data_IF_898049437313
#
_entry.id   IF_898049437313
#
_cell.length_a   1.000
_cell.length_b   1.000
_cell.length_c   1.000
_cell.angle_alpha   90.00
_cell.angle_beta   90.00
_cell.angle_gamma   90.00
#
_symmetry.space_group_name_H-M   'P 1'
#
loop_
_entity.id
_entity.type
_entity.pdbx_description
1 polymer ?
#
# COMPACT_ATOMS: atom_id res chain seq x y z
N UNK A 1 -5.20 -14.02 3.61
CA UNK A 1 -4.57 -13.73 2.34
C UNK A 1 -5.14 -12.73 1.69
N UNK A 2 -4.05 -12.12 0.66
CA UNK A 2 -4.64 -10.43 0.19
C UNK A 2 -4.53 -10.94 -1.25
N UNK A 3 -5.54 -11.31 -1.85
CA UNK A 3 -5.85 -11.27 -3.18
C UNK A 3 -6.85 -10.59 -4.06
N UNK A 4 -5.70 -10.50 -5.21
CA UNK A 4 -6.17 -9.69 -6.25
C UNK A 4 -7.50 -9.78 -7.23
N UNK A 5 -8.58 -9.31 -7.60
CA UNK A 5 -9.93 -9.80 -8.09
C UNK A 5 -10.11 -9.03 -9.69
N UNK A 6 -10.54 -9.40 -10.75
CA UNK A 6 -10.97 -8.88 -11.59
C UNK A 6 -12.26 -9.15 -11.99
N UNK A 7 -12.91 -8.15 -12.60
CA UNK A 7 -13.80 -8.49 -13.69
C UNK A 7 -13.97 -7.77 -14.93
N UNK A 8 -14.02 -6.23 -14.28
CA UNK A 8 -14.28 -5.06 -14.93
C UNK A 8 -13.04 -4.24 -14.48
N UNK A 9 -12.49 -3.93 -13.17
CA UNK A 9 -11.77 -3.13 -12.43
C UNK A 9 -10.92 -4.34 -11.55
N UNK A 10 -9.12 -4.03 -11.25
CA UNK A 10 -8.37 -4.38 -10.86
C UNK A 10 -8.58 -4.00 -9.43
N UNK A 11 -9.39 -5.06 -7.96
CA UNK A 11 -9.42 -4.39 -6.90
C UNK A 11 -8.08 -5.36 -6.07
N UNK A 12 -7.10 -4.56 -5.98
CA UNK A 12 -6.15 -5.01 -5.16
C UNK A 12 -5.89 -5.32 -4.07
N UNK A 13 -5.52 -6.93 -3.99
CA UNK A 13 -5.60 -7.45 -2.48
C UNK A 13 -4.42 -6.66 -1.14
N UNK A 14 -5.10 -5.72 -0.62
CA UNK A 14 -4.42 -4.77 0.72
C UNK A 14 -4.70 -5.34 2.61
N UNK A 15 -3.70 -4.95 2.76
CA UNK A 15 -3.93 -5.03 4.47
C UNK A 15 -3.08 -3.81 4.47
N UNK A 16 -3.51 -2.74 5.57
CA UNK A 16 -3.03 -1.53 5.90
C UNK A 16 -3.67 -1.06 6.86
N UNK A 17 -2.68 -0.26 7.35
CA UNK A 17 -3.04 0.59 8.83
C UNK A 17 -4.20 1.83 8.50
N UNK A 18 -5.52 1.70 8.84
CA UNK A 18 -6.50 3.17 8.33
C UNK A 18 -7.67 2.39 8.37
N UNK A 19 -8.80 3.59 7.35
CA UNK A 19 -10.26 2.82 6.81
C UNK A 19 -9.80 2.82 5.44
N UNK A 20 -11.30 1.86 4.99
CA UNK A 20 -11.29 1.85 3.93
C UNK A 20 -12.96 2.21 3.54
N UNK A 21 -13.18 3.46 2.70
CA UNK A 21 -14.85 3.36 2.25
C UNK A 21 -14.62 3.13 0.70
N UNK A 22 -15.79 2.61 0.52
CA UNK A 22 -16.51 2.47 -1.06
C UNK A 22 -17.92 3.56 -0.96
N UNK A 23 -17.87 4.24 -2.21
CA UNK A 23 -18.82 4.61 -2.56
C UNK A 23 -19.23 4.72 -4.22
N UNK A 24 -20.48 3.99 -3.83
CA UNK A 24 -21.00 2.95 -5.41
C UNK A 24 -21.82 4.35 -6.20
N UNK A 25 -21.45 4.35 -7.52
CA UNK A 25 -21.67 5.43 -9.08
C UNK A 25 -22.10 5.03 -10.17
N UNK A 26 -23.21 4.64 -10.64
CA UNK A 26 -23.53 3.83 -11.10
C UNK A 26 -23.20 2.63 -11.84
N UNK A 27 -22.35 2.24 -12.89
CA UNK A 27 -21.74 0.88 -13.14
C UNK A 27 -20.37 0.65 -12.44
N UNK A 28 -20.01 1.39 -11.52
CA UNK A 28 -18.85 1.25 -10.47
C UNK A 28 -18.99 2.19 -9.28
N UNK A 29 -17.77 3.01 -8.86
CA UNK A 29 -17.58 3.45 -7.90
C UNK A 29 -16.17 4.32 -7.38
N UNK A 30 -16.07 4.85 -6.34
CA UNK A 30 -14.91 5.17 -5.92
C UNK A 30 -14.23 4.43 -4.71
N UNK A 31 -13.19 3.79 -4.26
CA UNK A 31 -12.88 3.39 -3.46
C UNK A 31 -11.81 4.44 -2.75
N UNK A 32 -11.99 4.90 -1.36
CA UNK A 32 -10.43 5.55 -0.66
C UNK A 32 -10.47 4.87 0.41
N UNK A 33 -8.93 5.00 0.31
CA UNK A 33 -8.13 4.47 1.61
C UNK A 33 -8.10 5.74 2.44
N UNK A 34 -8.30 5.96 3.92
CA UNK A 34 -7.33 7.18 4.51
C UNK A 34 -6.74 6.25 5.16
N UNK A 35 -4.92 6.49 5.27
CA UNK A 35 -3.90 5.78 5.85
C UNK A 35 -3.61 6.42 6.93
N UNK A 36 -3.16 6.06 7.77
CA UNK A 36 -2.41 5.85 8.86
C UNK A 36 -3.57 5.73 10.28
N UNK A 37 -2.90 5.09 11.39
CA UNK A 37 -3.64 4.82 12.70
C UNK A 37 -2.52 4.94 14.04
N UNK A 38 -3.28 6.31 14.73
CA UNK A 38 -2.37 6.60 15.79
C UNK A 38 -1.54 5.79 16.41
N UNK A 39 -0.33 5.93 16.30
CA UNK A 39 0.67 5.36 17.31
C UNK A 39 1.87 6.12 18.40
N UNK A 40 1.67 5.66 19.37
CA UNK A 40 2.54 5.59 20.34
C UNK A 40 3.36 4.78 20.35
N UNK A 41 4.90 5.18 20.99
CA UNK A 41 5.78 4.39 20.99
C UNK A 41 6.95 4.66 22.37
N UNK A 42 7.41 3.96 23.13
CA UNK A 42 8.77 4.49 23.95
C UNK A 42 10.14 4.21 23.72
N UNK A 43 9.84 3.25 22.64
CA UNK A 43 11.01 3.25 21.86
C UNK A 43 10.87 3.32 20.48
N UNK A 44 12.33 3.91 19.58
CA UNK A 44 12.15 3.97 18.31
C UNK A 44 12.14 2.48 17.79
N UNK A 45 11.00 1.99 17.08
CA UNK A 45 10.81 0.60 16.41
C UNK A 45 12.34 0.41 15.52
N UNK A 46 12.43 -0.50 15.14
CA UNK A 46 13.73 -0.55 14.37
C UNK A 46 13.67 -2.10 12.73
N UNK A 47 12.24 -2.18 12.98
CA UNK A 47 12.08 -3.55 11.86
C UNK A 47 10.80 -3.68 12.02
N UNK A 48 10.22 -3.78 10.92
CA UNK A 48 8.85 -4.45 10.80
C UNK A 48 9.42 -6.42 10.22
N UNK A 49 8.76 -6.96 11.29
CA UNK A 49 9.12 -8.46 10.84
C UNK A 49 7.67 -9.44 10.20
N UNK A 50 7.94 -9.87 9.33
CA UNK A 50 6.82 -10.39 8.77
C UNK A 50 7.47 -11.82 8.00
N UNK A 51 6.11 -13.03 7.83
CA UNK A 51 6.28 -13.88 6.98
C UNK A 51 5.60 -13.88 6.38
N UNK A 52 5.54 -13.92 4.79
CA UNK A 52 4.99 -13.89 3.85
C UNK A 52 5.18 -15.10 2.47
N UNK A 53 4.31 -15.24 1.47
CA UNK A 53 4.20 -15.98 0.28
C UNK A 53 3.86 -15.02 -0.36
N UNK A 54 4.22 -15.05 -1.52
CA UNK A 54 3.50 -13.97 -3.13
C UNK A 54 3.54 -14.61 -4.20
N UNK A 55 2.68 -14.33 -4.97
CA UNK A 55 2.78 -14.56 -6.36
C UNK A 55 2.37 -13.50 -7.12
N UNK A 56 3.57 -13.06 -8.13
CA UNK A 56 3.87 -11.80 -8.65
C UNK A 56 4.17 -12.21 -9.92
N UNK A 57 3.12 -12.23 -11.07
CA UNK A 57 3.02 -11.99 -12.68
C UNK A 57 2.57 -10.86 -12.91
N UNK A 58 3.27 -10.65 -14.67
CA UNK A 58 2.81 -10.36 -15.34
C UNK A 58 1.85 -9.15 -15.17
N UNK A 59 1.79 -7.48 -15.41
CA UNK A 59 0.69 -6.74 -15.14
C UNK A 59 -0.55 -7.11 -16.72
N UNK A 60 -1.54 -7.49 -16.19
CA UNK A 60 -2.78 -7.80 -17.17
C UNK A 60 -3.95 -6.83 -17.33
N UNK A 61 -3.88 -6.07 -16.36
CA UNK A 61 -4.63 -4.32 -16.34
C UNK A 61 -4.01 -3.10 -15.74
N UNK A 62 -4.57 -2.28 -16.72
CA UNK A 62 -3.73 -0.56 -16.39
C UNK A 62 -5.10 0.08 -16.76
N UNK A 63 -5.99 0.40 -15.85
CA UNK A 63 -7.20 1.00 -16.25
C UNK A 63 -7.39 2.29 -15.69
N UNK A 64 -6.71 2.91 -14.65
CA UNK A 64 -6.50 4.23 -14.29
C UNK A 64 -5.27 4.81 -14.68
N UNK A 65 -4.60 4.45 -15.58
CA UNK A 65 -2.94 4.64 -16.33
C UNK A 65 -1.92 4.63 -15.16
N UNK A 66 -2.14 3.85 -14.56
CA UNK A 66 -0.43 3.36 -13.75
C UNK A 66 0.76 3.25 -14.42
N UNK A 67 1.33 3.33 -13.61
CA UNK A 67 2.90 3.56 -14.21
C UNK A 67 3.80 2.03 -14.71
N UNK A 68 3.09 0.61 -14.56
CA UNK A 68 3.27 -0.41 -14.99
C UNK A 68 2.50 -0.61 -16.44
N UNK A 69 3.42 -0.86 -17.57
CA UNK A 69 2.79 -1.15 -18.90
C UNK A 69 2.03 -2.20 -18.54
N UNK A 70 1.52 -3.00 -19.44
CA UNK A 70 0.70 -4.17 -19.77
C UNK A 70 1.84 -5.62 -20.36
N UNK A 71 1.79 -6.64 -19.66
CA UNK A 71 2.77 -7.33 -19.99
C UNK A 71 4.04 -7.16 -19.62
N UNK A 72 4.42 -6.41 -18.37
CA UNK A 72 5.47 -5.98 -17.72
C UNK A 72 5.78 -6.69 -16.49
N UNK A 73 6.96 -6.80 -15.08
CA UNK A 73 6.52 -7.50 -14.37
C UNK A 73 5.95 -6.48 -13.69
N UNK A 74 5.01 -7.04 -13.14
CA UNK A 74 4.22 -6.57 -11.54
C UNK A 74 5.23 -6.39 -10.57
N UNK A 75 4.61 -5.94 -8.99
CA UNK A 75 5.54 -6.15 -7.85
C UNK A 75 3.98 -5.85 -6.92
N UNK A 76 4.57 -6.63 -5.99
CA UNK A 76 4.50 -6.22 -4.83
C UNK A 76 4.54 -5.78 -3.72
N UNK A 77 4.10 -5.17 -2.73
CA UNK A 77 4.68 -4.56 -1.65
C UNK A 77 4.39 -4.36 -0.41
N UNK A 78 5.11 -4.36 0.65
CA UNK A 78 5.02 -4.84 2.18
C UNK A 78 6.11 -3.31 3.06
N UNK A 79 5.26 -2.55 2.86
CA UNK A 79 6.26 -1.30 3.78
C UNK A 79 5.51 -0.68 5.06
N UNK A 80 6.42 -0.17 5.71
CA UNK A 80 6.06 0.51 7.12
C UNK A 80 6.72 1.80 7.05
N UNK A 81 5.59 2.81 7.56
CA UNK A 81 5.66 4.43 7.66
C UNK A 81 5.38 4.62 8.97
N UNK A 82 6.23 5.56 9.93
CA UNK A 82 6.19 6.55 11.03
C UNK A 82 5.73 8.25 10.44
N UNK A 83 4.65 8.47 10.59
CA UNK A 83 4.39 9.44 9.85
C UNK A 83 4.22 10.62 11.29
N UNK A 84 4.51 12.01 10.81
CA UNK A 84 4.01 13.10 11.93
C UNK A 84 2.69 13.98 11.10
N UNK A 85 1.92 12.91 11.35
CA UNK A 85 0.26 13.64 10.80
C UNK A 85 -0.38 13.96 11.38
N UNK A 86 -1.18 14.61 11.73
CA UNK A 86 -2.02 15.27 12.23
C UNK A 86 -3.33 14.92 11.81
N UNK A 87 -3.61 14.81 10.48
CA UNK A 87 -4.87 13.48 10.04
C UNK A 87 -4.34 12.65 8.96
N UNK A 88 -4.95 12.38 8.38
CA UNK A 88 -4.94 10.46 7.82
C UNK A 88 -4.73 11.32 6.59
N UNK A 89 -3.60 10.23 5.20
CA UNK A 89 -3.50 10.57 4.19
C UNK A 89 -4.49 9.86 3.49
N UNK A 90 -5.44 10.51 2.46
CA UNK A 90 -6.46 9.93 1.63
C UNK A 90 -6.35 9.70 0.04
N UNK A 91 -6.18 8.26 -0.26
CA UNK A 91 -6.08 7.94 -2.01
C UNK A 91 -7.56 7.74 -2.25
N UNK A 92 -8.14 8.03 -3.40
CA UNK A 92 -9.21 7.81 -4.05
C UNK A 92 -8.89 7.46 -5.34
N UNK A 93 -9.68 6.04 -5.47
CA UNK A 93 -9.41 5.31 -6.60
C UNK A 93 -10.80 5.71 -7.74
N UNK A 94 -11.20 6.20 -8.72
CA UNK A 94 -12.72 6.17 -9.06
C UNK A 94 -12.91 5.84 -10.39
N UNK A 95 -13.53 4.84 -10.43
CA UNK A 95 -13.78 3.95 -11.61
C UNK A 95 -15.50 3.99 -12.20
N UNK A 96 -15.93 4.42 -12.85
CA UNK A 96 -16.91 4.18 -13.32
C UNK A 96 -17.58 3.97 -15.10
N UNK A 97 -17.93 3.01 -15.36
CA UNK A 97 -18.14 2.60 -16.68
C UNK A 97 -18.52 3.80 -17.70
N UNK A 98 -18.29 4.52 -18.71
CA UNK A 98 -18.40 5.52 -19.50
C UNK A 98 -18.12 6.55 -18.68
N UNK A 99 -17.87 6.75 -17.21
CA UNK A 99 -17.15 8.00 -16.77
C UNK A 99 -16.58 8.56 -16.93
N UNK A 100 -16.84 10.14 -17.26
CA UNK A 100 -15.43 11.15 -17.12
C UNK A 100 -14.27 11.71 -16.16
N UNK A 101 -14.55 11.09 -14.87
CA UNK A 101 -13.93 11.25 -14.54
C UNK A 101 -13.19 10.55 -13.42
N UNK A 102 -13.19 9.16 -14.35
CA UNK A 102 -12.30 8.01 -13.85
C UNK A 102 -10.57 8.53 -13.28
N UNK A 103 -9.95 7.79 -12.93
CA UNK A 103 -8.47 8.54 -11.94
C UNK A 103 -8.37 8.14 -10.35
N UNK A 104 -7.04 8.58 -10.46
CA UNK A 104 -6.41 8.26 -8.83
C UNK A 104 -6.25 9.72 -8.12
N UNK A 105 -6.77 9.69 -7.62
CA UNK A 105 -6.30 11.11 -6.68
C UNK A 105 -5.69 10.52 -5.11
N UNK A 106 -4.28 11.76 -4.92
CA UNK A 106 -3.79 11.36 -3.91
C UNK A 106 -2.72 10.09 -3.67
N UNK A 107 -2.43 9.56 -4.75
CA UNK A 107 -1.35 8.50 -4.64
C UNK A 107 -0.53 9.04 -4.10
N UNK A 108 0.57 7.98 -3.43
CA UNK A 108 1.33 8.34 -2.46
C UNK A 108 2.15 7.26 -2.59
N UNK A 109 3.67 7.41 -2.91
CA UNK A 109 4.99 6.55 -2.54
C UNK A 109 5.46 7.28 -1.55
N UNK A 110 5.48 6.64 -0.43
CA UNK A 110 6.79 7.05 0.68
C UNK A 110 8.31 7.19 0.18
N UNK A 111 8.21 6.21 -0.60
CA UNK A 111 10.13 6.82 -1.19
C UNK A 111 9.91 7.54 -1.64
N UNK A 112 9.44 8.24 -2.39
CA UNK A 112 9.89 9.45 -3.67
C UNK A 112 9.17 10.83 -2.79
N UNK A 113 8.11 10.80 -2.01
CA UNK A 113 7.52 11.26 -1.63
C UNK A 113 7.18 11.81 -0.09
N UNK A 114 8.00 12.19 0.67
CA UNK A 114 7.98 11.99 2.17
C UNK A 114 7.25 12.92 2.75
N UNK A 115 6.80 13.99 1.98
CA UNK A 115 5.54 14.82 2.63
C UNK A 115 4.02 14.63 1.75
N UNK A 116 3.48 14.03 2.09
CA UNK A 116 1.84 14.32 0.76
C UNK A 116 1.24 15.74 1.01
N UNK A 117 1.54 16.28 2.51
CA UNK A 117 0.25 17.46 2.96
C UNK A 117 0.08 17.43 4.24
N UNK A 118 -0.01 16.16 4.68
CA UNK A 118 -0.32 16.01 6.35
C UNK A 118 0.48 16.05 6.79
N UNK A 119 1.98 15.90 6.61
CA UNK A 119 2.83 15.99 7.27
C UNK A 119 4.49 14.99 6.78
N UNK A 120 5.40 14.97 7.98
CA UNK A 120 6.46 14.17 6.96
C UNK A 120 6.40 12.57 7.47
N UNK A 121 6.89 11.98 7.05
CA UNK A 121 7.37 10.81 7.03
C UNK A 121 8.47 10.96 7.95
N UNK A 122 8.64 10.59 9.47
CA UNK A 122 10.26 10.67 10.12
C UNK A 122 10.95 8.88 10.13
N UNK A 123 10.50 7.90 9.84
CA UNK A 123 10.90 6.54 9.64
C UNK A 123 9.92 5.42 8.64
N UNK A 124 11.07 4.81 7.96
CA UNK A 124 10.34 4.28 6.98
C UNK A 124 11.07 3.19 6.59
N UNK A 125 10.65 1.92 6.07
CA UNK A 125 11.25 0.74 5.13
C UNK A 125 10.34 0.33 4.56
N UNK A 126 10.92 -0.66 3.67
CA UNK A 126 9.64 -0.97 2.74
C UNK A 126 10.75 -2.79 1.71
N UNK A 127 9.91 -3.29 1.78
CA UNK A 127 10.08 -4.90 0.84
C UNK A 127 9.47 -4.61 -0.28
N UNK A 128 10.12 -4.74 -1.65
CA UNK A 128 9.57 -4.89 -3.29
C UNK A 128 9.40 -6.40 -3.46
N UNK A 129 8.51 -6.97 -3.75
CA UNK A 129 8.42 -8.18 -4.33
C UNK A 129 7.98 -8.37 -6.02
N UNK A 130 9.20 -8.78 -6.76
CA UNK A 130 8.89 -8.91 -8.15
C UNK A 130 9.00 -10.09 -8.71
N UNK A 131 9.03 -11.38 -7.48
CA UNK A 131 9.16 -13.09 -7.66
C UNK A 131 8.02 -13.61 -7.63
N UNK A 132 7.41 -14.87 -7.98
CA UNK A 132 6.80 -15.64 -7.02
C UNK A 132 7.26 -15.95 -6.35
N UNK A 133 7.18 -16.61 -5.08
CA UNK A 133 8.34 -17.28 -4.23
C UNK A 133 7.23 -18.84 -4.41
N UNK A 134 7.56 -19.98 -3.10
CA UNK A 134 7.34 -21.25 -3.73
C UNK A 134 6.05 -21.04 -2.60
N UNK A 135 4.75 -21.91 -3.11
CA UNK A 135 3.30 -21.77 -2.74
C UNK A 135 3.67 -22.83 -1.07
N UNK A 136 4.82 -23.79 -1.19
CA UNK A 136 4.77 -24.41 0.31
C UNK A 136 5.12 -23.79 1.21
N UNK A 137 6.80 -22.44 0.91
CA UNK A 137 7.43 -22.12 1.57
C UNK A 137 7.32 -20.88 1.74
N UNK A 138 7.02 -20.35 3.40
CA UNK A 138 7.13 -19.38 3.70
C UNK A 138 8.55 -18.20 3.59
N UNK A 139 8.90 -16.77 3.59
CA UNK A 139 9.36 -16.51 3.69
C UNK A 139 9.83 -15.41 4.97
N UNK A 140 10.73 -15.28 5.49
CA UNK A 140 10.99 -13.89 6.37
C UNK A 140 11.70 -13.31 6.16
N UNK A 141 10.93 -12.10 6.43
CA UNK A 141 11.35 -10.66 6.22
C UNK A 141 12.08 -9.99 7.31
N UNK A 142 12.52 -9.43 7.27
CA UNK A 142 13.09 -8.10 8.49
C UNK A 142 12.92 -6.64 7.58
N UNK A 143 12.07 -5.88 7.75
CA UNK A 143 11.99 -4.58 6.82
C UNK A 143 12.59 -3.87 7.74
N UNK A 144 14.23 -3.40 7.15
CA UNK A 144 14.63 -1.93 8.64
C UNK A 144 13.92 -0.85 8.40
N UNK A 145 13.94 -0.12 9.27
CA UNK A 145 13.26 1.17 9.58
C UNK A 145 14.09 2.17 9.66
N UNK A 146 14.35 2.71 8.53
CA UNK A 146 15.64 3.73 8.53
C UNK A 146 14.57 5.06 9.10
N UNK A 147 15.45 5.33 10.33
CA UNK A 147 14.86 6.95 10.96
C UNK A 147 15.80 8.15 10.34
N UNK A 148 14.28 9.37 9.86
CA UNK A 148 15.03 10.34 8.92
C UNK A 148 14.99 11.39 10.14
N UNK A 149 14.16 11.37 11.07
CA UNK A 149 14.19 11.98 12.56
C UNK A 149 14.62 11.41 13.46
N UNK A 150 16.22 12.18 13.85
CA UNK A 150 16.54 11.39 15.20
C UNK A 150 16.69 12.11 16.52
N UNK A 151 15.54 12.93 16.22
CA UNK A 151 15.25 14.07 17.32
C UNK A 151 13.52 14.09 18.13
N UNK A 152 13.17 13.63 17.14
CA UNK A 152 11.60 12.95 17.41
C UNK A 152 11.76 12.11 18.71
N UNK A 153 10.62 12.52 20.40
CA UNK A 153 10.45 11.96 20.96
C UNK A 153 9.36 10.72 21.17
N UNK A 154 9.60 9.80 21.57
CA UNK A 154 8.16 8.77 21.87
C UNK A 154 7.48 9.60 22.73
N UNK A 155 5.93 9.44 22.44
CA UNK A 155 4.84 9.63 23.20
C UNK A 155 4.75 11.49 23.04
N UNK A 156 5.88 12.27 22.31
CA UNK A 156 5.81 13.81 21.44
C UNK A 156 4.82 13.72 20.81
N UNK A 157 3.58 14.41 19.80
CA UNK A 157 3.13 15.20 19.00
C UNK A 157 2.21 13.67 18.33
N UNK A 158 1.20 13.79 17.29
CA UNK A 158 0.29 13.03 16.40
C UNK A 158 0.89 11.93 15.63
N UNK A 159 1.74 10.95 16.25
CA UNK A 159 2.23 10.05 15.02
C UNK A 159 1.50 9.13 14.38
N UNK A 160 1.23 9.00 13.13
CA UNK A 160 0.59 7.98 12.74
C UNK A 160 1.75 6.59 12.58
N UNK A 161 0.94 5.34 12.96
CA UNK A 161 1.91 4.23 11.98
C UNK A 161 1.05 3.91 10.91
N UNK A 162 1.47 3.91 9.42
CA UNK A 162 1.27 3.41 8.10
C UNK A 162 2.15 2.06 8.29
N UNK A 163 1.12 1.05 7.65
CA UNK A 163 1.71 -0.35 7.48
C UNK A 163 0.57 -0.85 6.31
N UNK A 164 1.56 -1.16 5.13
CA UNK A 164 0.70 -1.46 3.93
C UNK A 164 1.32 -2.68 3.17
N UNK A 165 0.61 -3.86 3.14
CA UNK A 165 1.08 -5.07 2.16
C UNK A 165 -0.27 -4.98 1.52
N UNK A 166 0.64 -5.06 -0.24
CA UNK A 166 -0.54 -4.83 -1.12
C UNK A 166 0.46 -6.10 -2.20
N UNK A 167 -0.74 -6.73 -2.70
CA UNK A 167 -0.30 -7.78 -3.42
C UNK A 167 -0.13 -6.91 -5.03
N UNK A 168 -0.60 -5.85 -5.36
CA UNK A 168 -0.34 -4.89 -6.26
C UNK A 168 0.14 -3.63 -5.72
N UNK A 169 1.27 -3.61 -6.18
CA UNK A 169 1.55 -2.02 -5.57
C UNK A 169 1.00 -0.62 -6.28
N UNK A 170 0.37 -0.84 -7.46
CA UNK A 170 0.04 -0.06 -7.93
C UNK A 170 -1.60 -0.42 -7.87
N UNK A 171 -1.84 -0.45 -6.88
CA UNK A 171 -3.44 -0.99 -6.87
C UNK A 171 -4.38 0.50 -7.18
N UNK A 172 -3.66 1.33 -6.44
CA UNK A 172 -4.36 2.23 -6.27
C UNK A 172 -4.65 3.05 -7.72
N UNK A 173 -4.06 2.51 -8.77
CA UNK A 173 -4.43 3.10 -10.11
C UNK A 173 -4.69 1.83 -10.91
N UNK A 174 -5.47 0.89 -10.07
CA UNK A 174 -6.20 -0.44 -10.94
C UNK A 174 -4.97 -0.81 -11.61
N UNK A 175 -3.82 -1.00 -11.73
CA UNK A 175 -2.43 -1.13 -12.36
C UNK A 175 -1.66 -2.70 -11.50
N UNK A 176 -2.22 -3.82 -12.06
CA UNK A 176 -1.36 -4.71 -12.03
C UNK A 176 -1.96 -6.18 -12.63
N UNK A 177 -1.38 -7.30 -11.87
CA UNK A 177 -1.92 -8.53 -12.31
C UNK A 177 -3.08 -9.12 -11.51
N UNK A 178 -4.20 -9.19 -12.30
CA UNK A 178 -5.46 -10.12 -11.91
C UNK A 178 -5.46 -11.45 -10.82
N UNK A 179 -4.41 -12.02 -10.91
CA UNK A 179 -3.94 -13.46 -10.05
C UNK A 179 -2.73 -12.82 -9.00
N UNK A 180 -2.43 -12.09 -9.09
CA UNK A 180 -1.82 -11.34 -8.00
C UNK A 180 -2.08 -11.71 -6.83
N UNK A 181 -1.38 -12.64 -5.50
CA UNK A 181 -1.07 -12.47 -4.05
C UNK A 181 -0.43 -12.41 -3.04
N UNK A 182 -0.59 -11.72 -2.11
CA UNK A 182 0.26 -11.84 -0.96
C UNK A 182 -0.13 -12.61 0.32
N UNK A 183 -0.12 -12.97 1.01
CA UNK A 183 -0.17 -14.13 2.13
C UNK A 183 0.85 -13.70 2.94
N UNK A 184 -0.13 -12.88 4.22
CA UNK A 184 0.87 -12.45 5.46
C UNK A 184 0.51 -13.57 6.71
N UNK A 185 1.96 -13.82 7.47
CA UNK A 185 1.28 -14.03 8.43
C UNK A 185 2.48 -13.37 9.71
N UNK A 186 2.05 -13.77 11.09
CA UNK A 186 2.83 -13.22 12.02
C UNK A 186 3.38 -14.06 12.45
N UNK A 187 4.80 -14.18 13.11
CA UNK A 187 6.11 -14.78 13.62
C UNK A 187 6.11 -15.00 14.71
#
# INVERSE_FOLDING_TARGET
ILQSISKFVLAAGNLFSGTFKYTSAGLGGTGAVNFGQKYFFETRPTALQVKYRAKVEPVDLNILKGPLEKDTQDKARIFVAIVDWTTQHTVSSTYVLFGSNNGCVGAWDPETTKNPGEGQIIGYGSLWLTETTSASDWQNAKIQIQWYDQTTKPADGNYSLVISCAANAYGDYMNGCSKNYLHIDDT
#
